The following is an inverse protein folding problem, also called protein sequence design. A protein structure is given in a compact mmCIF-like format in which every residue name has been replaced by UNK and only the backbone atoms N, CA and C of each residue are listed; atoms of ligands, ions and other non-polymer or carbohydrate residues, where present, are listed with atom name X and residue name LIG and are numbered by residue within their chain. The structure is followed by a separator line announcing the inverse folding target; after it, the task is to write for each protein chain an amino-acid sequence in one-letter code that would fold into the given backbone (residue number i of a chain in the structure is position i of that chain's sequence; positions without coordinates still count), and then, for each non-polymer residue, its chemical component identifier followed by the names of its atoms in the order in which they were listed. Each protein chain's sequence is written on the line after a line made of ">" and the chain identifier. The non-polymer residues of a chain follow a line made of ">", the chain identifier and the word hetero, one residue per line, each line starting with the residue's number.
data_IF_476985476084
#
_entry.id   IF_476985476084
#
_cell.length_a   1.000
_cell.length_b   1.000
_cell.length_c   1.000
_cell.angle_alpha   90.00
_cell.angle_beta   90.00
_cell.angle_gamma   90.00
#
_symmetry.space_group_name_H-M   'P 1'
#
loop_
_entity.id
_entity.type
_entity.pdbx_description
1 polymer ?
#
# COMPACT_ATOMS: atom_id res chain seq x y z
N UNK A 1 9.11 -20.36 2.91
CA UNK A 1 8.41 -18.95 2.10
C UNK A 1 8.29 -19.32 0.64
N UNK A 2 7.16 -18.36 -0.15
CA UNK A 2 7.38 -17.84 -1.71
C UNK A 2 8.61 -17.50 -2.22
N UNK A 3 9.21 -16.21 -1.28
CA UNK A 3 9.73 -15.32 -1.90
C UNK A 3 11.30 -16.09 -2.24
N UNK A 4 11.48 -17.20 -1.18
CA UNK A 4 12.50 -17.94 -1.43
C UNK A 4 12.39 -19.15 -2.09
N UNK A 5 11.72 -18.96 -3.25
CA UNK A 5 11.26 -20.70 -3.73
C UNK A 5 11.01 -20.13 -5.46
N UNK A 6 10.16 -19.08 -5.78
CA UNK A 6 9.79 -18.91 -7.00
C UNK A 6 9.34 -17.67 -7.13
N UNK A 7 9.46 -16.52 -6.92
CA UNK A 7 8.93 -15.60 -6.57
C UNK A 7 10.26 -14.19 -7.36
N UNK A 8 11.67 -14.70 -7.54
CA UNK A 8 12.71 -13.82 -8.08
C UNK A 8 12.61 -14.48 -9.52
N UNK A 9 12.28 -15.50 -9.85
CA UNK A 9 12.25 -16.08 -11.37
C UNK A 9 10.97 -15.46 -11.87
N UNK A 10 10.04 -15.41 -11.13
CA UNK A 10 8.55 -15.13 -11.82
C UNK A 10 8.73 -13.25 -11.99
N UNK A 11 10.00 -12.65 -10.80
CA UNK A 11 9.71 -11.14 -11.26
C UNK A 11 11.35 -10.97 -12.67
N UNK A 12 11.70 -12.18 -13.06
CA UNK A 12 12.90 -11.74 -13.93
C UNK A 12 12.44 -12.17 -15.01
N UNK A 13 11.21 -13.17 -15.04
CA UNK A 13 10.50 -13.80 -16.14
C UNK A 13 9.22 -12.89 -16.75
N UNK A 14 9.20 -11.26 -16.02
CA UNK A 14 7.98 -10.53 -16.08
C UNK A 14 6.52 -11.18 -15.49
N UNK A 15 6.70 -12.56 -15.28
CA UNK A 15 4.99 -13.26 -14.59
C UNK A 15 4.52 -11.99 -13.63
N UNK A 16 5.64 -11.62 -12.65
CA UNK A 16 5.00 -10.32 -11.95
C UNK A 16 6.07 -9.70 -12.33
N UNK A 17 5.17 -8.25 -11.89
CA UNK A 17 6.37 -6.79 -12.55
C UNK A 17 6.69 -6.43 -11.42
N UNK A 18 6.59 -6.65 -9.49
CA UNK A 18 6.86 -6.30 -9.10
C UNK A 18 7.13 -7.61 -7.84
N UNK A 19 7.91 -7.40 -6.72
CA UNK A 19 7.29 -8.45 -5.52
C UNK A 19 6.12 -7.96 -4.57
N UNK A 20 5.09 -9.02 -4.34
CA UNK A 20 3.97 -8.24 -3.95
C UNK A 20 4.12 -7.79 -2.91
N UNK A 21 5.30 -8.37 -2.09
CA UNK A 21 5.50 -8.34 -0.51
C UNK A 21 5.79 -6.90 -0.06
N UNK A 22 6.44 -6.66 -1.22
CA UNK A 22 7.10 -5.24 -0.78
C UNK A 22 6.40 -4.03 -1.67
N UNK A 23 5.93 -4.09 -3.15
CA UNK A 23 5.02 -3.44 -3.33
C UNK A 23 3.67 -4.00 -3.40
N UNK A 24 2.69 -3.13 -3.03
CA UNK A 24 1.14 -3.73 -3.06
C UNK A 24 0.67 -3.86 -4.20
N UNK A 25 0.31 -4.91 -4.18
CA UNK A 25 -0.59 -5.04 -5.61
C UNK A 25 -2.18 -4.36 -5.64
N UNK A 26 -2.11 -3.51 -6.87
CA UNK A 26 -3.36 -2.37 -6.47
C UNK A 26 -4.54 -3.47 -7.04
N UNK A 27 -4.42 -4.00 -8.16
CA UNK A 27 -5.50 -4.64 -9.28
C UNK A 27 -5.82 -5.65 -8.36
N UNK A 28 -5.71 -6.18 -7.68
CA UNK A 28 -6.24 -7.74 -6.57
C UNK A 28 -6.58 -7.48 -5.38
N UNK A 29 -4.76 -7.23 -4.29
CA UNK A 29 -5.44 -6.78 -3.07
C UNK A 29 -5.95 -5.44 -2.41
N UNK A 30 -5.27 -4.14 -3.79
CA UNK A 30 -5.98 -3.00 -3.33
C UNK A 30 -7.37 -2.81 -3.85
N UNK A 31 -7.94 -3.74 -4.37
CA UNK A 31 -9.56 -3.60 -4.70
C UNK A 31 -10.07 -4.49 -3.23
N UNK A 32 -9.67 -5.00 -2.60
CA UNK A 32 -10.09 -5.48 -1.27
C UNK A 32 -10.14 -4.29 0.00
N UNK A 33 -8.62 -3.90 -0.25
CA UNK A 33 -8.65 -2.65 0.64
C UNK A 33 -9.78 -1.53 0.61
N UNK A 34 -9.70 -1.48 -0.93
CA UNK A 34 -11.20 -0.09 -1.22
C UNK A 34 -12.41 -0.90 -0.76
N UNK A 35 -12.22 -1.52 -0.74
CA UNK A 35 -13.97 -2.33 -0.68
C UNK A 35 -14.15 -2.19 0.74
N UNK A 36 -13.30 -2.78 1.74
CA UNK A 36 -13.57 -2.36 3.30
C UNK A 36 -13.13 -1.31 3.72
N UNK A 37 -12.98 0.01 2.83
CA UNK A 37 -12.71 1.76 3.50
C UNK A 37 -14.34 1.90 3.32
N UNK A 38 -14.76 1.60 1.81
CA UNK A 38 -15.89 1.81 1.51
C UNK A 38 -17.23 1.39 2.22
N UNK A 39 -16.79 0.00 2.65
CA UNK A 39 -17.48 -0.80 3.55
C UNK A 39 -17.65 0.06 4.76
N UNK A 40 -16.73 -0.44 5.26
CA UNK A 40 -16.30 0.18 6.96
C UNK A 40 -16.85 2.18 7.06
N UNK A 41 -16.87 2.31 6.24
CA UNK A 41 -17.36 4.02 6.09
C UNK A 41 -18.70 3.97 5.85
N UNK A 42 -19.12 3.15 4.86
CA UNK A 42 -20.52 3.05 5.30
C UNK A 42 -21.33 2.56 6.68
N UNK A 43 -20.85 1.72 7.39
CA UNK A 43 -21.40 1.36 8.60
C UNK A 43 -20.92 2.47 9.64
N UNK A 44 -20.00 3.04 9.28
CA UNK A 44 -19.14 3.86 10.17
C UNK A 44 -18.47 4.90 9.60
N UNK A 45 -19.19 6.36 9.26
CA UNK A 45 -18.45 7.31 8.71
C UNK A 45 -17.57 8.26 8.84
N UNK A 46 -17.17 7.98 10.30
CA UNK A 46 -15.34 8.53 10.86
C UNK A 46 -14.42 7.59 11.34
N UNK A 47 -14.52 6.40 10.51
CA UNK A 47 -13.85 5.05 11.15
C UNK A 47 -12.66 5.39 10.63
N UNK A 48 -11.91 5.79 11.32
CA UNK A 48 -9.91 5.82 11.24
C UNK A 48 -9.68 4.63 10.73
N UNK A 49 -8.72 4.25 9.54
CA UNK A 49 -7.81 3.43 9.07
C UNK A 49 -6.61 3.40 8.57
N UNK A 50 -6.03 3.01 8.85
CA UNK A 50 -4.69 2.72 8.34
C UNK A 50 -4.19 1.63 7.73
N UNK A 51 -2.95 1.48 7.34
CA UNK A 51 -1.86 0.32 6.87
C UNK A 51 -0.57 -0.18 7.86
N UNK A 52 -0.31 -1.40 8.09
CA UNK A 52 0.95 -1.37 8.62
C UNK A 52 1.79 -2.86 7.81
N UNK A 53 2.81 -2.70 7.76
CA UNK A 53 3.95 -3.42 7.53
C UNK A 53 5.09 -2.89 6.10
N UNK A 54 5.28 -4.02 5.83
CA UNK A 54 6.21 -3.09 5.07
C UNK A 54 5.81 -2.21 3.75
N UNK A 55 4.62 -2.32 2.70
CA UNK A 55 3.66 -1.74 2.18
C UNK A 55 4.14 -0.15 3.06
N UNK A 56 3.62 -0.40 4.33
CA UNK A 56 3.22 1.23 4.66
C UNK A 56 4.84 1.74 4.31
N UNK A 57 6.09 1.42 3.88
CA UNK A 57 7.32 2.17 3.46
C UNK A 57 7.21 2.38 2.30
N UNK A 58 6.67 1.64 1.33
CA UNK A 58 7.14 1.95 -0.04
C UNK A 58 6.43 2.59 -0.84
N UNK A 59 6.67 4.34 -1.48
CA UNK A 59 6.04 4.95 -2.09
C UNK A 59 4.94 4.60 -3.14
N UNK A 60 5.02 3.60 -3.83
CA UNK A 60 3.72 3.06 -4.33
C UNK A 60 2.28 3.03 -3.63
N UNK A 61 2.69 2.07 -3.25
CA UNK A 61 1.67 1.56 -1.99
C UNK A 61 1.33 2.63 -0.94
N UNK A 62 1.70 3.98 -0.63
CA UNK A 62 1.76 4.99 -0.02
C UNK A 62 0.42 5.46 -0.59
N UNK A 63 0.74 5.99 -1.80
CA UNK A 63 0.25 6.26 -2.93
C UNK A 63 -1.03 6.04 -3.08
N UNK A 64 -1.37 4.72 -2.87
CA UNK A 64 -2.55 4.19 -3.15
C UNK A 64 -3.27 4.57 -1.96
N UNK A 65 -2.47 3.85 -0.53
CA UNK A 65 -3.67 4.60 0.23
C UNK A 65 -3.88 5.57 0.68
N UNK A 66 -3.15 6.56 -0.07
CA UNK A 66 -3.97 7.77 -0.08
C UNK A 66 -5.11 8.04 -0.64
N UNK A 67 -5.15 7.67 -2.03
CA UNK A 67 -6.52 7.51 -2.88
C UNK A 67 -7.68 6.96 -2.37
N UNK A 68 -7.24 5.70 -1.29
CA UNK A 68 -8.00 5.48 -1.56
C UNK A 68 -8.96 5.86 -0.19
N UNK A 69 -7.99 6.36 0.57
CA UNK A 69 -8.53 7.24 1.71
C UNK A 69 -7.94 6.96 3.21
N UNK A 70 -7.09 5.89 2.99
CA UNK A 70 -6.78 5.79 4.49
C UNK A 70 -5.60 7.12 5.44
N UNK A 71 -6.28 6.65 6.63
CA UNK A 71 -5.84 8.18 7.34
C UNK A 71 -4.46 8.29 7.51
N UNK A 72 -3.72 6.95 7.99
CA UNK A 72 -2.01 6.85 8.05
C UNK A 72 -1.77 5.50 7.27
N UNK A 73 -0.90 5.87 7.54
CA UNK A 73 0.46 4.76 7.08
C UNK A 73 1.38 3.92 8.22
N UNK A 74 1.62 3.12 8.53
CA UNK A 74 2.54 2.41 9.52
C UNK A 74 3.73 1.84 9.13
N UNK A 75 4.76 2.23 9.31
CA UNK A 75 6.56 1.97 8.46
C UNK A 75 7.28 1.47 10.29
N UNK A 76 7.86 0.60 9.55
CA UNK A 76 9.50 0.79 10.64
C UNK A 76 10.32 2.12 10.59
N UNK A 77 10.56 2.42 11.90
CA UNK A 77 11.46 3.69 12.11
C UNK A 77 12.49 4.55 11.01
N UNK A 78 13.00 3.53 10.09
CA UNK A 78 14.21 3.75 9.33
C UNK A 78 13.42 4.22 7.99
N UNK A 79 12.15 3.81 7.85
CA UNK A 79 11.32 4.52 6.32
C UNK A 79 10.13 5.56 6.98
N UNK A 80 10.08 6.09 8.19
CA UNK A 80 9.64 7.12 8.38
C UNK A 80 9.43 8.66 7.16
N UNK A 81 10.61 8.95 6.87
CA UNK A 81 11.31 9.62 6.47
C UNK A 81 10.45 9.59 4.85
N UNK A 82 10.60 8.49 4.24
CA UNK A 82 10.36 8.27 3.06
C UNK A 82 8.60 8.31 3.20
N UNK A 83 8.11 7.40 3.80
CA UNK A 83 6.55 7.52 4.29
C UNK A 83 6.29 8.90 4.18
N UNK A 84 6.72 9.63 5.30
CA UNK A 84 6.26 11.72 5.10
C UNK A 84 6.29 11.71 3.68
N UNK A 85 7.73 11.87 3.26
CA UNK A 85 8.02 12.32 1.84
C UNK A 85 6.83 11.79 0.59
N UNK A 86 6.79 10.81 0.50
CA UNK A 86 5.49 10.05 -0.78
C UNK A 86 4.08 10.35 -0.27
N UNK A 87 4.31 10.26 1.49
CA UNK A 87 2.35 10.83 1.69
C UNK A 87 2.27 12.49 1.16
N UNK A 88 3.22 13.32 1.15
CA UNK A 88 3.29 14.86 0.71
C UNK A 88 2.78 14.49 -1.01
N UNK A 89 3.80 13.66 -1.32
CA UNK A 89 4.05 13.56 -3.04
C UNK A 89 2.31 13.25 -3.59
N UNK A 90 2.25 12.41 -2.57
CA UNK A 90 0.41 12.05 -3.06
C UNK A 90 -0.41 13.16 -2.84
N UNK A 91 -0.19 14.03 -1.42
CA UNK A 91 -1.10 14.88 -1.36
C UNK A 91 -0.95 16.03 -2.78
N UNK A 92 0.04 16.28 -3.17
CA UNK A 92 0.47 17.14 -4.18
C UNK A 92 0.01 16.59 -5.82
N UNK A 93 -0.19 15.48 -5.64
CA UNK A 93 -0.79 14.79 -7.10
C UNK A 93 -2.30 14.35 -6.89
N UNK A 94 -2.99 14.13 -5.66
CA UNK A 94 -4.11 13.95 -5.99
C UNK A 94 -5.16 14.60 -4.84
N UNK A 95 -4.88 15.58 -3.99
CA UNK A 95 -5.15 16.65 -3.58
C UNK A 95 -5.69 18.10 -4.11
#
# INVERSE_FOLDING_TARGET
>A
DAEAKFLMEYTEKGILPNNPFQQLDRDGVGKLIEMCVQLGRKARPDMHMGICGEHGGDPNSIEFCHMVGLNYVSCSPFRVPIARLAAAQAAIKHG
#
